data_IF_056759711207
#
_entry.id   IF_056759711207
#
_cell.length_a   1.000
_cell.length_b   1.000
_cell.length_c   1.000
_cell.angle_alpha   90.00
_cell.angle_beta   90.00
_cell.angle_gamma   90.00
#
_symmetry.space_group_name_H-M   'P 1'
#
loop_
_entity.id
_entity.type
_entity.pdbx_description
1 polymer ?
#
# COMPACT_ATOMS: atom_id res chain seq x y z
N UNK A 1 -0.56 2.87 2.00
CA UNK A 1 0.45 4.08 1.86
C UNK A 1 -0.84 5.39 1.53
N UNK A 2 -0.44 5.16 0.47
CA UNK A 2 -1.38 6.08 -0.20
C UNK A 2 -2.94 5.90 0.27
N UNK A 3 -2.85 5.08 0.49
CA UNK A 3 -5.19 4.51 0.73
C UNK A 3 -4.99 4.91 2.25
N UNK A 4 -3.53 4.96 3.42
CA UNK A 4 -3.77 5.08 4.67
C UNK A 4 -4.89 4.09 5.47
N UNK A 5 -4.65 2.84 4.87
CA UNK A 5 -5.37 1.80 5.56
C UNK A 5 -4.86 0.56 4.98
N UNK A 6 -4.12 -0.48 6.13
CA UNK A 6 -4.08 -1.54 6.36
C UNK A 6 -4.90 -2.45 5.59
N UNK A 7 -4.50 -3.54 4.73
CA UNK A 7 -5.61 -4.65 4.19
C UNK A 7 -5.37 -5.34 4.61
N UNK A 8 -6.67 -6.23 5.15
CA UNK A 8 -6.94 -6.85 6.14
C UNK A 8 -6.65 -8.55 5.39
N UNK A 9 -5.55 -9.74 6.71
CA UNK A 9 -5.31 -10.54 6.21
C UNK A 9 -6.34 -11.48 5.90
N UNK A 10 -6.86 -12.45 5.05
CA UNK A 10 -7.80 -13.09 4.57
C UNK A 10 -7.31 -14.78 5.70
N UNK A 11 -8.32 -15.49 5.91
CA UNK A 11 -8.28 -17.07 6.51
C UNK A 11 -7.29 -17.14 8.02
N UNK A 12 -7.39 -15.88 8.67
CA UNK A 12 -6.90 -16.08 9.96
C UNK A 12 -7.91 -16.46 10.86
N UNK A 13 -8.68 -18.01 11.79
CA UNK A 13 -9.52 -17.83 12.05
C UNK A 13 -8.97 -18.17 13.73
N UNK A 14 -7.49 -18.68 13.95
CA UNK A 14 -6.93 -19.00 15.58
C UNK A 14 -5.46 -19.00 15.02
N UNK A 15 -4.72 -18.34 16.15
CA UNK A 15 -3.13 -18.52 15.74
C UNK A 15 -2.90 -19.99 16.47
N UNK A 16 -1.76 -20.68 15.82
CA UNK A 16 -1.20 -21.97 15.74
C UNK A 16 -0.17 -21.64 17.32
N UNK A 17 -1.09 -22.51 18.03
CA UNK A 17 -0.04 -22.83 19.53
C UNK A 17 1.24 -22.44 19.61
N UNK A 18 1.98 -22.67 18.48
CA UNK A 18 3.28 -22.30 18.47
C UNK A 18 4.00 -20.66 18.83
N UNK A 19 3.16 -20.04 17.89
CA UNK A 19 2.87 -19.04 17.81
C UNK A 19 2.66 -17.74 18.86
N UNK A 20 3.83 -18.08 20.10
CA UNK A 20 3.52 -17.47 21.55
C UNK A 20 3.55 -16.27 21.95
N UNK A 21 4.41 -15.36 20.87
CA UNK A 21 4.11 -13.73 20.40
C UNK A 21 2.88 -13.13 19.75
N UNK A 22 1.84 -13.77 18.76
CA UNK A 22 0.62 -13.78 18.32
C UNK A 22 -0.29 -13.97 19.94
N UNK A 23 -0.28 -14.99 20.29
CA UNK A 23 -0.71 -15.15 21.28
C UNK A 23 -1.02 -14.39 22.87
N UNK A 24 0.11 -13.95 23.07
CA UNK A 24 0.59 -12.74 24.03
C UNK A 24 0.14 -11.44 23.64
N UNK A 25 0.27 -11.51 22.09
CA UNK A 25 -0.49 -9.74 21.19
C UNK A 25 1.02 -8.89 21.39
N UNK A 26 1.55 -9.70 21.56
CA UNK A 26 3.55 -8.79 20.71
C UNK A 26 3.28 -8.65 19.46
N UNK A 27 2.60 -9.31 18.71
CA UNK A 27 2.30 -9.48 17.04
C UNK A 27 0.85 -9.26 16.63
N UNK A 28 0.58 -8.41 16.37
CA UNK A 28 -1.16 -8.58 15.95
C UNK A 28 -1.41 -9.10 14.48
N UNK A 29 -2.10 -9.61 14.14
CA UNK A 29 -2.50 -10.15 13.20
C UNK A 29 -3.35 -9.08 12.15
N UNK A 30 -3.51 -8.04 11.11
CA UNK A 30 -4.67 -7.70 10.74
C UNK A 30 -5.41 -8.29 9.82
N UNK A 31 -6.75 -8.47 10.79
CA UNK A 31 -7.91 -9.11 10.25
C UNK A 31 -8.94 -8.30 9.08
N UNK A 32 -9.13 -6.98 10.03
CA UNK A 32 -10.10 -6.28 9.55
C UNK A 32 -9.02 -4.81 8.55
N UNK A 33 -9.88 -3.70 7.85
CA UNK A 33 -9.50 -2.75 7.53
C UNK A 33 -8.86 -1.82 8.28
N UNK A 34 -8.02 -1.44 8.68
CA UNK A 34 -6.96 -0.56 9.86
C UNK A 34 -6.34 0.29 9.35
N UNK A 35 -6.68 1.41 10.16
CA UNK A 35 -5.97 2.85 9.73
C UNK A 35 -4.67 2.86 9.99
N UNK A 36 -4.06 2.55 8.96
CA UNK A 36 -2.12 2.95 9.15
C UNK A 36 -1.93 4.11 10.42
N UNK A 37 -1.33 3.92 10.74
CA UNK A 37 0.20 4.60 11.55
C UNK A 37 1.05 4.59 11.05
N UNK A 38 1.50 5.79 10.27
CA UNK A 38 2.54 6.26 9.92
C UNK A 38 3.73 5.83 10.19
N UNK A 39 4.96 5.41 9.72
CA UNK A 39 5.63 4.39 10.70
C UNK A 39 6.64 3.73 9.21
N UNK A 40 7.73 3.34 9.28
CA UNK A 40 8.87 2.07 9.04
C UNK A 40 7.74 1.42 8.77
N UNK A 41 8.08 0.27 7.33
CA UNK A 41 7.50 -1.02 6.91
C UNK A 41 8.39 -2.23 6.74
N UNK A 42 8.60 -3.20 6.97
CA UNK A 42 9.26 -4.26 6.45
C UNK A 42 8.83 -5.20 5.78
N UNK A 43 9.37 -5.12 4.73
CA UNK A 43 8.48 -7.10 3.74
C UNK A 43 10.13 -7.86 3.64
N UNK A 44 9.21 -8.98 4.21
CA UNK A 44 10.23 -10.59 3.81
C UNK A 44 10.02 -11.04 2.91
N UNK A 45 11.56 -12.13 1.98
CA UNK A 45 10.98 -12.68 0.74
C UNK A 45 12.04 -14.15 1.47
N UNK A 46 11.65 -15.39 1.32
CA UNK A 46 11.95 -16.22 2.00
C UNK A 46 12.26 -17.46 0.62
N UNK A 47 12.92 -17.70 -0.47
CA UNK A 47 12.65 -18.77 -1.10
C UNK A 47 12.95 -20.37 -0.81
N UNK A 48 12.70 -20.97 -1.45
CA UNK A 48 12.83 -22.72 -0.95
C UNK A 48 14.48 -22.80 -1.45
N UNK A 49 15.25 -22.48 -2.10
CA UNK A 49 16.47 -22.94 -2.62
C UNK A 49 17.26 -22.20 -0.87
N UNK A 50 16.81 -21.27 -0.31
CA UNK A 50 17.72 -20.54 0.81
C UNK A 50 17.84 -19.29 1.08
N UNK A 51 17.63 -18.36 -0.35
CA UNK A 51 17.52 -17.21 -0.62
C UNK A 51 16.85 -16.38 0.49
N UNK A 52 17.49 -15.70 0.95
CA UNK A 52 16.53 -15.11 2.00
C UNK A 52 17.30 -13.45 1.59
N UNK A 53 15.61 -12.29 1.50
CA UNK A 53 16.07 -11.05 1.37
C UNK A 53 14.88 -10.12 2.46
N UNK A 54 15.20 -8.86 2.72
CA UNK A 54 14.86 -8.13 3.86
C UNK A 54 14.94 -6.98 3.43
N UNK A 55 13.89 -6.26 3.22
CA UNK A 55 13.77 -4.69 3.22
C UNK A 55 12.92 -3.24 4.42
N UNK A 56 13.44 -2.61 4.32
CA UNK A 56 13.09 -1.51 5.56
C UNK A 56 12.51 -0.37 4.02
N UNK A 57 10.95 -0.24 4.66
CA UNK A 57 10.36 1.50 3.70
C UNK A 57 9.94 2.25 4.66
N UNK A 58 10.49 3.64 4.03
CA UNK A 58 9.91 4.81 4.93
C UNK A 58 8.84 5.30 4.18
N UNK A 59 7.56 5.37 4.71
CA UNK A 59 6.81 6.31 4.07
C UNK A 59 6.92 7.67 3.23
N UNK A 60 6.43 8.05 2.08
CA UNK A 60 7.02 9.50 1.79
C UNK A 60 6.10 10.01 2.59
N UNK A 61 6.75 11.39 3.31
CA UNK A 61 5.87 12.15 3.79
C UNK A 61 4.98 13.32 3.48
N UNK A 62 5.00 13.24 2.19
CA UNK A 62 5.15 14.33 1.42
C UNK A 62 3.51 14.22 1.38
N UNK A 63 2.52 15.20 2.00
CA UNK A 63 1.21 15.14 1.48
C UNK A 63 1.31 16.14 0.43
N UNK A 64 -0.02 15.47 -0.85
CA UNK A 64 -0.21 16.71 -1.84
C UNK A 64 -1.06 17.78 -1.40
N UNK A 65 -0.94 18.95 -1.49
CA UNK A 65 -1.78 20.14 -1.37
C UNK A 65 -2.55 20.08 -2.39
N UNK A 66 -3.72 20.22 -2.47
CA UNK A 66 -5.33 20.10 -3.41
C UNK A 66 -5.03 18.88 -4.30
N UNK A 67 -4.95 17.91 -3.79
CA UNK A 67 -4.33 16.60 -3.98
C UNK A 67 -3.73 16.16 -5.61
N UNK A 68 -3.14 17.68 -5.35
CA UNK A 68 -1.34 17.77 -6.58
C UNK A 68 -2.17 18.83 -7.87
N UNK A 69 -3.59 19.52 -7.62
CA UNK A 69 -3.93 20.30 -8.10
C UNK A 69 -3.24 22.14 -7.97
N UNK A 70 -3.11 22.44 -8.88
CA UNK A 70 -2.41 24.03 -9.03
C UNK A 70 -3.77 24.86 -8.12
N UNK A 71 -3.22 26.15 -7.59
CA UNK A 71 -3.99 26.84 -6.97
C UNK A 71 -4.39 27.70 -7.75
N UNK A 72 -5.05 27.65 -8.73
CA UNK A 72 -5.46 28.92 -9.85
C UNK A 72 -6.51 28.15 -10.70
N UNK A 73 -7.25 28.94 -11.19
CA UNK A 73 -8.09 29.02 -12.67
C UNK A 73 -7.60 28.64 -13.88
N UNK A 74 -6.64 28.38 -14.21
CA UNK A 74 -6.45 28.71 -16.04
C UNK A 74 -6.58 26.96 -15.98
N UNK A 75 -6.89 26.66 -17.53
CA UNK A 75 -7.01 25.50 -17.95
C UNK A 75 -5.44 24.73 -18.12
N UNK A 76 -5.53 23.43 -18.25
CA UNK A 76 -4.39 22.67 -18.16
C UNK A 76 -4.44 21.63 -19.38
N UNK A 77 -3.72 21.70 -20.83
CA UNK A 77 -3.09 20.69 -21.48
C UNK A 77 -2.48 19.10 -20.99
N UNK A 78 -3.37 18.44 -20.74
CA UNK A 78 -2.85 17.15 -20.63
C UNK A 78 -3.28 16.01 -21.83
N UNK A 79 -1.74 15.68 -22.14
CA UNK A 79 -1.41 15.05 -23.73
C UNK A 79 -1.01 13.72 -23.05
N UNK A 80 -1.61 12.92 -23.70
CA UNK A 80 -1.69 11.09 -23.50
C UNK A 80 -1.58 10.79 -24.94
N UNK A 81 -0.81 8.93 -24.41
CA UNK A 81 -0.50 8.18 -25.86
C UNK A 81 -1.19 6.70 -25.05
N UNK A 82 -1.75 6.20 -26.16
CA UNK A 82 -1.89 4.63 -25.71
C UNK A 82 -1.74 3.39 -27.04
N UNK A 83 -1.29 2.46 -26.79
CA UNK A 83 -1.24 1.59 -27.72
C UNK A 83 -2.58 0.74 -28.60
N UNK A 84 -4.07 1.39 -28.08
CA UNK A 84 -5.27 1.11 -28.76
C UNK A 84 -5.98 2.53 -28.14
N UNK A 85 -7.02 2.81 -29.17
CA UNK A 85 -8.47 3.99 -28.35
C UNK A 85 -8.30 3.75 -27.27
N UNK A 86 -9.20 2.75 -26.64
CA UNK A 86 -9.44 2.33 -25.37
C UNK A 86 -8.32 2.78 -24.21
N UNK A 87 -7.41 2.70 -24.41
CA UNK A 87 -6.23 3.48 -23.50
C UNK A 87 -6.05 4.84 -23.55
N UNK A 88 -6.24 5.19 -24.28
CA UNK A 88 -6.39 6.63 -24.14
C UNK A 88 -7.62 7.47 -24.32
N UNK A 89 -9.10 6.74 -23.96
CA UNK A 89 -10.44 7.35 -23.80
C UNK A 89 -9.89 7.41 -22.19
N UNK A 90 -9.65 5.94 -21.75
CA UNK A 90 -9.57 5.29 -20.11
C UNK A 90 -8.59 6.47 -19.24
N UNK A 91 -7.51 7.13 -19.50
CA UNK A 91 -6.41 8.04 -19.29
C UNK A 91 -7.36 9.06 -19.38
N UNK A 92 -8.03 9.69 -20.33
CA UNK A 92 -9.13 10.75 -20.11
C UNK A 92 -9.92 11.04 -19.61
N UNK A 93 -11.03 9.74 -19.28
CA UNK A 93 -11.82 9.70 -18.60
C UNK A 93 -11.77 10.09 -17.14
N UNK A 94 -10.75 8.82 -16.51
CA UNK A 94 -10.65 9.03 -14.79
C UNK A 94 -10.05 10.99 -14.70
#
# INVERSE_FOLDING_TARGET
METGILAPVIHFNSPRKELSAIIEGRIKINTEPTEWQVGYVAINSFGFGGGNSHILLKPNPKQKINNGAPNDDLPRLVAVSGCTEEAVRIILDD
#
